data_IF_280163295354
#
_entry.id   IF_280163295354
#
_cell.length_a   1.000
_cell.length_b   1.000
_cell.length_c   1.000
_cell.angle_alpha   90.00
_cell.angle_beta   90.00
_cell.angle_gamma   90.00
#
_symmetry.space_group_name_H-M   'P 1'
#
loop_
_entity.id
_entity.type
_entity.pdbx_description
1 polymer ?
#
# COMPACT_ATOMS: atom_id res chain seq x y z
N UNK A 1 -15.53 24.43 -18.38
CA UNK A 1 -16.29 25.14 -17.88
C UNK A 1 -16.83 26.06 -17.96
N UNK A 2 -16.17 27.46 -18.33
CA UNK A 2 -17.03 29.04 -18.15
C UNK A 2 -17.66 29.02 -19.23
N UNK A 3 -16.58 27.95 -20.32
CA UNK A 3 -17.80 28.32 -21.90
C UNK A 3 -19.04 27.82 -21.62
N UNK A 4 -19.61 26.27 -21.07
CA UNK A 4 -20.16 25.55 -20.53
C UNK A 4 -20.98 26.40 -20.04
N UNK A 5 -21.08 26.57 -18.61
CA UNK A 5 -21.96 27.20 -17.89
C UNK A 5 -21.93 29.09 -18.25
N UNK A 6 -21.43 29.70 -19.41
CA UNK A 6 -21.93 30.48 -20.12
C UNK A 6 -23.46 30.18 -21.33
N UNK A 7 -23.45 28.93 -21.73
CA UNK A 7 -24.50 28.38 -22.67
C UNK A 7 -25.42 27.59 -22.03
N UNK A 8 -24.83 26.99 -20.87
CA UNK A 8 -26.16 25.65 -20.10
C UNK A 8 -26.37 26.41 -18.96
N UNK A 9 -25.87 27.51 -18.35
CA UNK A 9 -26.31 28.17 -16.79
C UNK A 9 -25.80 27.32 -15.93
N UNK A 10 -25.26 27.13 -14.66
CA UNK A 10 -25.21 27.08 -13.67
C UNK A 10 -25.76 27.37 -12.18
N UNK A 11 -25.71 26.62 -11.32
CA UNK A 11 -26.62 26.93 -9.62
C UNK A 11 -24.82 26.94 -8.75
N UNK A 12 -25.26 27.43 -8.02
CA UNK A 12 -24.41 27.36 -6.60
C UNK A 12 -24.72 26.69 -5.93
N UNK A 13 -23.67 25.71 -5.09
CA UNK A 13 -24.24 24.70 -4.32
C UNK A 13 -24.28 25.60 -2.64
N UNK A 14 -24.16 24.67 -1.98
CA UNK A 14 -24.13 25.34 -0.57
C UNK A 14 -22.96 25.69 0.28
N UNK A 15 -21.94 25.39 -0.48
CA UNK A 15 -19.94 25.83 -0.33
C UNK A 15 -20.11 26.82 -1.60
N UNK A 16 -20.81 27.48 -2.15
CA UNK A 16 -19.94 28.65 -2.94
C UNK A 16 -20.10 28.59 -4.38
N UNK A 17 -19.95 27.36 -4.66
CA UNK A 17 -18.97 26.43 -5.81
C UNK A 17 -20.39 26.09 -7.05
N UNK A 18 -20.12 26.34 -8.27
CA UNK A 18 -20.64 26.62 -9.25
C UNK A 18 -20.65 24.75 -9.61
N UNK A 19 -21.67 24.62 -10.56
CA UNK A 19 -22.80 23.57 -10.82
C UNK A 19 -22.87 23.33 -11.80
N UNK A 20 -22.86 22.85 -12.69
CA UNK A 20 -23.54 22.47 -14.17
C UNK A 20 -24.65 21.75 -14.00
N UNK A 21 -26.23 21.85 -15.05
CA UNK A 21 -27.20 20.45 -14.85
C UNK A 21 -26.93 19.76 -14.85
N UNK A 22 -27.66 19.03 -14.12
CA UNK A 22 -27.36 17.45 -13.76
C UNK A 22 -27.04 16.57 -14.82
N UNK A 23 -27.69 16.71 -16.46
CA UNK A 23 -27.57 16.01 -17.25
C UNK A 23 -26.17 16.83 -18.24
N UNK A 24 -25.52 17.49 -17.73
CA UNK A 24 -24.26 17.84 -18.38
C UNK A 24 -22.90 17.64 -17.55
N UNK A 25 -21.96 16.87 -17.47
CA UNK A 25 -20.29 16.76 -16.58
C UNK A 25 -19.60 16.90 -17.52
N UNK A 26 -17.83 16.73 -17.02
CA UNK A 26 -16.91 16.94 -17.99
C UNK A 26 -15.59 15.54 -17.73
N UNK A 27 -15.65 15.39 -18.55
CA UNK A 27 -14.49 14.13 -18.15
C UNK A 27 -13.00 14.70 -18.70
N UNK A 28 -12.12 14.54 -17.96
CA UNK A 28 -10.47 14.78 -18.74
C UNK A 28 -10.03 13.43 -18.69
N UNK A 29 -9.40 12.67 -19.48
CA UNK A 29 -9.02 11.49 -19.90
C UNK A 29 -7.35 11.88 -20.45
N UNK A 30 -7.20 13.17 -21.07
CA UNK A 30 -5.88 12.60 -21.28
C UNK A 30 -4.50 13.66 -20.02
N UNK A 31 -3.59 13.28 -20.39
CA UNK A 31 -2.41 13.57 -19.36
C UNK A 31 -2.64 13.59 -17.69
N UNK A 32 -3.72 12.72 -17.27
CA UNK A 32 -3.73 12.52 -15.99
C UNK A 32 -2.93 11.69 -15.52
N UNK A 33 -2.81 12.17 -14.59
CA UNK A 33 -1.83 11.67 -13.48
C UNK A 33 -1.59 11.69 -11.77
N UNK A 34 -0.82 11.32 -10.92
CA UNK A 34 -1.26 11.76 -9.07
C UNK A 34 -0.61 13.13 -9.47
N UNK A 35 0.40 13.90 -9.85
CA UNK A 35 0.80 14.93 -10.10
C UNK A 35 -0.26 15.66 -10.65
N UNK A 36 -0.83 15.92 -11.80
CA UNK A 36 -1.74 16.64 -12.62
C UNK A 36 -2.95 16.66 -12.46
N UNK A 37 -3.34 15.31 -11.63
CA UNK A 37 -4.42 15.52 -10.65
C UNK A 37 -5.16 16.59 -10.10
N UNK A 38 -4.10 16.75 -9.05
CA UNK A 38 -3.84 17.79 -8.45
C UNK A 38 -3.72 19.37 -8.69
N UNK A 39 -3.05 19.50 -9.84
CA UNK A 39 -3.26 20.80 -10.23
C UNK A 39 -4.78 20.92 -11.12
N UNK A 40 -5.36 20.25 -11.96
CA UNK A 40 -6.10 20.13 -12.45
C UNK A 40 -7.12 20.52 -11.06
N UNK A 41 -7.31 19.75 -10.09
CA UNK A 41 -8.38 20.03 -9.26
C UNK A 41 -8.43 21.28 -8.44
N UNK A 42 -6.92 22.31 -8.53
CA UNK A 42 -6.61 23.21 -8.03
C UNK A 42 -7.08 24.48 -8.74
N UNK A 43 -7.07 24.46 -9.74
CA UNK A 43 -7.28 24.72 -11.07
C UNK A 43 -9.20 25.21 -11.18
N UNK A 44 -9.81 23.85 -11.00
CA UNK A 44 -11.49 24.46 -10.82
C UNK A 44 -11.47 24.81 -9.54
N UNK A 45 -11.38 24.51 -8.25
CA UNK A 45 -11.00 25.48 -7.29
C UNK A 45 -11.26 26.48 -7.40
N UNK A 46 -9.81 27.07 -7.87
CA UNK A 46 -9.78 28.48 -8.32
C UNK A 46 -10.77 29.14 -8.93
N UNK A 47 -10.92 28.54 -10.13
CA UNK A 47 -12.05 28.83 -10.91
C UNK A 47 -13.46 29.15 -10.25
N UNK A 48 -14.00 28.79 -9.16
CA UNK A 48 -14.78 28.54 -8.75
C UNK A 48 -15.90 27.36 -8.92
N UNK A 49 -15.46 26.53 -9.89
CA UNK A 49 -16.10 25.42 -10.03
C UNK A 49 -16.16 24.39 -9.07
N UNK A 50 -17.23 23.46 -8.84
CA UNK A 50 -17.27 22.15 -7.80
C UNK A 50 -17.02 21.28 -8.75
N UNK A 51 -15.99 20.57 -7.89
CA UNK A 51 -15.29 19.13 -8.48
C UNK A 51 -16.00 18.11 -8.53
N UNK A 52 -17.40 17.74 -8.05
CA UNK A 52 -18.83 17.44 -8.67
C UNK A 52 -19.26 17.23 -10.41
N UNK A 53 -18.80 18.49 -10.72
CA UNK A 53 -18.38 18.64 -12.13
C UNK A 53 -17.54 17.83 -13.05
N UNK A 54 -16.39 17.37 -13.09
CA UNK A 54 -15.53 16.38 -13.29
C UNK A 54 -15.11 15.07 -12.72
N UNK A 55 -15.24 14.53 -13.64
CA UNK A 55 -14.41 12.96 -13.38
C UNK A 55 -12.99 12.98 -13.99
N UNK A 56 -12.49 11.89 -14.02
CA UNK A 56 -11.12 11.72 -14.87
C UNK A 56 -11.08 10.43 -14.64
N UNK A 57 -10.07 10.21 -16.38
CA UNK A 57 -9.78 8.66 -17.32
C UNK A 57 -8.42 8.93 -16.65
N UNK A 58 -7.80 8.08 -16.19
CA UNK A 58 -5.90 7.85 -16.49
C UNK A 58 -6.05 6.08 -16.97
N UNK A 59 -4.83 6.35 -18.15
CA UNK A 59 -4.64 5.06 -18.82
C UNK A 59 -3.25 4.81 -18.27
N UNK A 60 -2.14 4.69 -19.31
CA UNK A 60 -0.68 4.53 -18.88
C UNK A 60 -0.07 4.79 -17.94
N UNK A 61 -0.56 6.07 -17.34
CA UNK A 61 -0.13 6.57 -15.92
C UNK A 61 -0.53 6.28 -14.59
N UNK A 62 -1.75 5.77 -14.90
CA UNK A 62 -2.22 4.66 -13.37
C UNK A 62 -1.47 3.33 -13.43
N UNK A 63 -1.67 2.86 -14.95
CA UNK A 63 -1.57 1.53 -14.85
C UNK A 63 0.21 0.86 -15.41
N UNK A 64 0.84 1.70 -15.96
CA UNK A 64 2.02 1.36 -16.52
C UNK A 64 2.94 1.64 -16.14
N UNK A 65 2.58 3.17 -16.07
CA UNK A 65 4.45 3.89 -14.91
C UNK A 65 4.56 3.34 -13.60
N UNK A 66 4.35 2.35 -12.92
CA UNK A 66 4.69 1.75 -12.04
C UNK A 66 5.40 0.42 -12.31
N UNK A 67 6.34 0.38 -11.32
CA UNK A 67 7.21 -0.81 -11.36
C UNK A 67 7.58 -1.44 -9.85
N UNK A 68 7.79 -2.97 -9.85
CA UNK A 68 8.38 -3.62 -8.55
C UNK A 68 8.98 -2.46 -7.56
N UNK A 69 9.89 -1.48 -8.08
CA UNK A 69 10.53 -0.14 -6.99
C UNK A 69 9.93 0.81 -6.61
N UNK A 70 8.90 0.81 -7.08
CA UNK A 70 8.28 2.48 -7.06
C UNK A 70 7.61 2.07 -5.34
N UNK A 71 7.31 0.61 -4.94
CA UNK A 71 6.96 0.77 -3.37
C UNK A 71 8.33 0.03 -2.69
N UNK A 72 9.23 -0.65 -3.65
CA UNK A 72 10.24 -1.43 -3.16
C UNK A 72 10.07 -2.92 -2.46
N UNK A 73 8.68 -3.65 -2.96
CA UNK A 73 8.33 -4.97 -2.99
C UNK A 73 9.36 -5.84 -3.26
N UNK A 74 9.65 -6.62 -2.18
CA UNK A 74 10.98 -7.14 -2.15
C UNK A 74 10.48 -8.73 -0.99
N UNK A 75 11.29 -9.96 -1.74
CA UNK A 75 11.36 -11.17 -0.93
C UNK A 75 12.37 -11.79 -0.19
N UNK A 76 12.74 -11.83 0.81
CA UNK A 76 13.85 -12.37 1.12
C UNK A 76 13.66 -13.37 2.19
N UNK A 77 14.59 -14.38 2.52
CA UNK A 77 14.41 -15.56 3.50
C UNK A 77 14.99 -14.56 4.91
N UNK A 78 14.45 -14.40 5.86
CA UNK A 78 14.81 -14.01 7.13
C UNK A 78 15.34 -15.38 8.48
N UNK A 79 15.03 -16.14 8.20
CA UNK A 79 14.51 -17.36 8.94
C UNK A 79 15.47 -18.88 8.33
N UNK A 80 15.88 -19.51 8.75
CA UNK A 80 16.27 -21.10 8.26
C UNK A 80 16.81 -21.74 9.72
N UNK A 81 16.17 -23.43 9.38
CA UNK A 81 16.86 -24.27 10.46
C UNK A 81 17.54 -25.26 9.55
N UNK A 82 18.70 -25.32 10.41
CA UNK A 82 20.32 -26.26 9.72
C UNK A 82 20.19 -27.38 10.61
N UNK A 83 20.14 -28.61 10.64
CA UNK A 83 20.68 -29.51 11.54
C UNK A 83 19.72 -29.20 12.80
N UNK A 84 18.80 -28.84 12.69
CA UNK A 84 17.54 -28.66 14.10
C UNK A 84 18.00 -27.19 14.54
N UNK A 85 18.82 -26.57 14.21
CA UNK A 85 19.24 -25.30 15.09
C UNK A 85 19.13 -24.22 13.99
N UNK A 86 18.46 -22.90 14.05
CA UNK A 86 18.43 -21.50 13.43
C UNK A 86 20.31 -21.16 12.91
N UNK A 87 20.27 -21.08 11.79
CA UNK A 87 21.33 -20.63 11.11
C UNK A 87 21.37 -19.62 10.33
N UNK A 88 22.76 -18.90 10.40
CA UNK A 88 23.01 -17.68 9.70
C UNK A 88 22.84 -17.94 8.14
N UNK A 89 22.54 -16.92 6.75
CA UNK A 89 22.81 -16.26 5.47
C UNK A 89 23.18 -14.86 6.17
N UNK A 90 24.57 -14.84 5.97
CA UNK A 90 25.26 -13.63 4.92
C UNK A 90 25.56 -13.93 3.93
N UNK A 91 24.75 -12.91 2.86
CA UNK A 91 25.27 -13.00 1.83
C UNK A 91 27.29 -12.62 1.70
N UNK A 92 27.58 -13.80 1.12
CA UNK A 92 29.40 -12.98 0.71
C UNK A 92 29.17 -12.71 -0.81
N UNK A 93 30.21 -11.74 -0.51
CA UNK A 93 30.54 -11.12 -1.69
C UNK A 93 32.12 -11.10 -1.82
N UNK A 94 32.87 -12.57 -2.60
CA UNK A 94 34.04 -12.13 -3.25
C UNK A 94 33.61 -12.70 -4.98
N UNK A 95 34.12 -11.99 -5.85
CA UNK A 95 34.50 -12.03 -7.07
C UNK A 95 35.62 -13.51 -6.89
N UNK A 96 35.30 -14.45 -7.30
CA UNK A 96 36.41 -15.65 -8.50
C UNK A 96 35.47 -16.17 -9.60
N UNK A 97 36.23 -15.84 -10.50
CA UNK A 97 35.84 -16.33 -11.88
C UNK A 97 36.84 -18.29 -11.15
N UNK A 98 36.08 -19.29 -11.73
CA UNK A 98 36.83 -20.51 -11.30
C UNK A 98 36.44 -21.48 -10.07
N UNK A 99 35.99 -22.90 -10.53
CA UNK A 99 35.91 -23.70 -9.81
C UNK A 99 36.22 -24.10 -8.03
N UNK A 100 35.64 -24.68 -7.04
CA UNK A 100 35.95 -25.25 -6.27
C UNK A 100 35.27 -24.49 -4.83
N UNK A 101 34.40 -25.68 -4.42
CA UNK A 101 34.07 -26.33 -2.90
C UNK A 101 33.20 -25.36 -2.05
N UNK A 102 31.92 -25.16 -1.96
CA UNK A 102 30.99 -24.71 -1.18
C UNK A 102 31.55 -25.61 0.17
N UNK A 103 32.34 -24.98 1.17
CA UNK A 103 32.95 -25.84 2.24
C UNK A 103 32.15 -24.77 3.03
N UNK A 104 31.01 -24.67 3.52
CA UNK A 104 30.68 -24.26 4.72
C UNK A 104 31.30 -24.52 6.17
N UNK A 105 32.75 -23.86 6.69
CA UNK A 105 32.96 -24.31 7.53
C UNK A 105 32.40 -24.15 8.70
N UNK A 106 31.49 -25.11 9.02
CA UNK A 106 30.91 -25.65 10.70
C UNK A 106 31.94 -25.38 11.83
N UNK A 107 32.82 -24.40 12.03
CA UNK A 107 33.72 -23.92 13.18
C UNK A 107 32.45 -23.26 13.81
N UNK A 108 31.98 -24.10 14.99
CA UNK A 108 31.68 -23.70 16.80
C UNK A 108 30.90 -22.16 16.57
N UNK A 109 29.82 -22.46 16.36
CA UNK A 109 28.59 -21.50 16.60
C UNK A 109 27.44 -21.95 17.84
N UNK A 110 27.63 -21.40 18.89
CA UNK A 110 27.16 -21.27 20.23
C UNK A 110 25.99 -20.31 20.38
N UNK A 111 25.92 -19.62 19.29
CA UNK A 111 24.56 -18.77 19.66
C UNK A 111 23.36 -18.72 18.46
N UNK A 112 22.22 -18.63 18.50
CA UNK A 112 21.49 -18.80 17.48
C UNK A 112 21.28 -17.22 16.88
N UNK A 113 22.00 -17.71 15.83
CA UNK A 113 21.32 -15.94 14.36
C UNK A 113 20.67 -16.50 13.64
N UNK A 114 19.84 -14.84 13.37
CA UNK A 114 18.93 -14.97 12.02
C UNK A 114 19.69 -14.69 10.52
N UNK A 115 18.68 -14.91 9.39
CA UNK A 115 19.54 -14.88 8.38
C UNK A 115 19.08 -13.28 8.14
N UNK A 116 20.06 -12.56 7.46
CA UNK A 116 19.62 -11.46 6.98
C UNK A 116 20.88 -11.45 5.65
N UNK A 117 20.39 -10.00 4.67
CA UNK A 117 21.33 -9.15 4.12
C UNK A 117 21.54 -7.70 4.45
N UNK A 118 22.65 -7.25 4.60
CA UNK A 118 22.98 -6.35 5.24
C UNK A 118 24.67 -5.93 4.59
N UNK A 119 24.19 -5.54 3.35
CA UNK A 119 24.83 -5.13 2.06
C UNK A 119 26.10 -3.56 2.43
N UNK A 120 27.36 -3.43 2.36
CA UNK A 120 27.99 -2.76 2.89
C UNK A 120 28.11 -1.36 2.41
N UNK A 121 27.40 -1.44 1.24
CA UNK A 121 27.32 0.05 0.38
C UNK A 121 26.15 0.79 -0.14
N UNK A 122 25.04 -0.04 0.67
CA UNK A 122 23.64 0.39 0.20
C UNK A 122 22.81 -0.16 1.64
N UNK A 123 23.09 0.86 3.03
CA UNK A 123 22.37 -0.06 4.23
C UNK A 123 20.82 0.30 4.39
N UNK A 124 19.87 0.98 3.09
CA UNK A 124 18.46 0.75 2.45
C UNK A 124 18.26 -0.72 2.16
N UNK A 125 19.37 -1.37 1.95
CA UNK A 125 18.93 -2.54 1.32
C UNK A 125 19.11 -3.93 2.81
N UNK A 126 18.93 -3.19 3.69
CA UNK A 126 18.89 -4.14 5.10
C UNK A 126 17.90 -4.84 5.45
N UNK A 127 17.76 -6.77 5.28
CA UNK A 127 16.51 -6.93 5.59
C UNK A 127 16.26 -6.98 7.33
N UNK A 128 14.84 -7.87 7.51
CA UNK A 128 14.71 -7.96 8.90
C UNK A 128 15.10 -9.45 8.58
N UNK A 129 15.29 -9.53 10.20
CA UNK A 129 15.44 -11.05 10.95
C UNK A 129 14.66 -12.03 11.52
N UNK A 130 14.88 -12.98 10.99
CA UNK A 130 13.98 -14.19 12.02
C UNK A 130 12.67 -14.55 11.62
N UNK A 131 12.20 -15.19 12.33
CA UNK A 131 10.60 -14.92 12.62
C UNK A 131 9.82 -14.06 12.55
N UNK A 132 8.74 -13.55 12.36
CA UNK A 132 8.48 -11.83 11.60
C UNK A 132 6.50 -12.15 12.75
N UNK A 133 6.39 -10.94 12.83
CA UNK A 133 5.38 -10.74 13.63
C UNK A 133 4.78 -9.46 12.94
N UNK A 134 3.28 -8.70 12.78
CA UNK A 134 3.06 -7.84 12.31
C UNK A 134 1.78 -7.55 13.39
N UNK A 135 2.04 -6.37 14.16
CA UNK A 135 1.28 -5.29 15.27
C UNK A 135 0.78 -4.40 14.75
N UNK A 136 -0.50 -3.57 15.73
CA UNK A 136 -0.48 -2.65 15.56
C UNK A 136 0.21 -1.95 16.46
N UNK A 137 0.62 -0.80 15.88
CA UNK A 137 1.33 0.45 17.39
C UNK A 137 0.36 1.08 18.28
N UNK A 138 0.79 0.58 19.44
CA UNK A 138 0.15 1.31 20.34
C UNK A 138 -0.19 2.79 20.53
N UNK A 139 1.22 3.65 19.96
CA UNK A 139 1.28 4.50 20.27
C UNK A 139 1.19 5.55 19.17
N UNK A 140 0.85 5.04 17.86
CA UNK A 140 0.42 6.16 16.91
C UNK A 140 -0.89 4.72 15.72
N UNK A 141 -0.96 5.44 14.74
CA UNK A 141 -1.83 4.99 13.72
C UNK A 141 -1.27 4.24 12.61
N UNK A 142 -0.68 3.01 12.88
CA UNK A 142 0.32 2.59 12.29
C UNK A 142 0.90 1.27 12.80
N UNK A 143 1.72 0.92 12.22
CA UNK A 143 2.03 -0.68 12.41
C UNK A 143 3.47 -1.19 12.59
N UNK A 144 3.62 -1.78 13.57
CA UNK A 144 5.61 -2.24 14.00
C UNK A 144 5.38 -3.73 13.34
N UNK A 145 6.67 -4.12 12.76
CA UNK A 145 6.87 -5.63 12.73
C UNK A 145 7.82 -5.92 13.43
N UNK A 146 7.69 -6.78 14.45
CA UNK A 146 8.60 -8.01 15.09
C UNK A 146 9.32 -8.92 14.68
N UNK A 147 10.71 -9.02 15.04
CA UNK A 147 11.76 -9.36 14.69
C UNK A 147 12.06 -11.14 15.48
N UNK A 148 12.77 -11.35 15.11
CA UNK A 148 13.53 -12.90 15.81
C UNK A 148 12.61 -13.56 16.69
N UNK A 149 11.10 -13.68 16.59
CA UNK A 149 10.16 -14.30 17.66
C UNK A 149 9.99 -13.32 17.96
N UNK A 150 10.23 -12.07 18.79
CA UNK A 150 9.75 -11.42 20.12
C UNK A 150 8.19 -11.02 19.97
N UNK A 151 7.39 -10.86 18.40
CA UNK A 151 6.24 -10.66 18.88
C UNK A 151 5.34 -11.54 19.12
N UNK A 152 4.15 -11.31 20.03
CA UNK A 152 2.81 -11.81 20.27
C UNK A 152 1.95 -12.41 19.22
N UNK A 153 2.50 -13.89 19.21
CA UNK A 153 0.89 -14.22 17.77
C UNK A 153 -0.22 -14.53 18.19
N UNK A 154 -0.80 -14.20 19.26
CA UNK A 154 -2.18 -13.97 19.64
C UNK A 154 -2.84 -12.75 19.06
N UNK A 155 -1.89 -11.81 19.06
CA UNK A 155 -1.64 -10.36 18.02
C UNK A 155 -1.69 -9.92 17.04
N UNK A 156 -0.48 -11.35 16.75
CA UNK A 156 -0.37 -10.97 14.99
C UNK A 156 -1.62 -11.07 13.94
N UNK A 157 -0.84 -9.47 13.18
CA UNK A 157 -2.18 -9.82 12.07
C UNK A 157 -1.96 -10.09 11.16
N UNK A 158 -0.50 -10.54 10.54
CA UNK A 158 -0.64 -11.89 9.65
C UNK A 158 -1.30 -12.93 10.06
N UNK A 159 -2.10 -13.41 9.36
CA UNK A 159 -2.95 -14.81 9.43
C UNK A 159 -2.77 -16.44 8.22
N UNK A 160 -3.02 -17.16 8.39
CA UNK A 160 -2.18 -18.21 7.21
C UNK A 160 -3.67 -18.24 6.79
N UNK A 161 -3.49 -18.13 4.98
CA UNK A 161 -4.15 -17.92 3.50
C UNK A 161 -4.02 -19.25 3.06
N UNK A 162 -2.64 -19.67 3.01
CA UNK A 162 -2.33 -21.48 1.95
C UNK A 162 -1.64 -21.74 3.19
N UNK A 163 -1.77 -22.82 3.43
CA UNK A 163 -1.23 -24.25 3.97
C UNK A 163 -1.40 -25.38 3.22
N UNK A 164 -0.26 -26.20 2.96
CA UNK A 164 0.23 -27.55 2.37
C UNK A 164 -0.61 -28.23 1.32
N UNK A 165 -0.83 -26.64 0.11
CA UNK A 165 -1.52 -27.00 -1.21
C UNK A 165 -2.95 -26.63 -0.89
N UNK A 166 -3.18 -26.14 0.24
CA UNK A 166 -4.87 -25.49 0.36
C UNK A 166 -5.05 -24.08 0.68
N UNK A 167 -6.17 -23.82 0.21
CA UNK A 167 -6.31 -22.04 0.42
C UNK A 167 -7.02 -22.36 1.44
N UNK A 168 -6.70 -21.46 2.77
CA UNK A 168 -7.34 -21.26 4.01
C UNK A 168 -8.54 -19.90 3.98
N UNK A 169 -7.70 -19.10 3.30
CA UNK A 169 -8.87 -18.07 3.58
C UNK A 169 -8.64 -17.33 2.24
N UNK A 170 -10.45 -17.32 1.75
CA UNK A 170 -10.99 -16.32 0.60
C UNK A 170 -10.96 -14.83 0.74
N UNK A 171 -11.02 -13.77 -0.07
CA UNK A 171 -11.22 -12.56 0.08
C UNK A 171 -12.55 -12.17 -1.26
N UNK A 172 -13.57 -11.37 -0.62
CA UNK A 172 -14.63 -10.99 -2.02
C UNK A 172 -13.82 -9.44 -2.00
N UNK A 173 -14.06 -8.89 -3.27
CA UNK A 173 -13.52 -7.42 -4.15
C UNK A 173 -13.77 -6.49 -2.86
N UNK A 174 -14.89 -6.64 -2.43
CA UNK A 174 -15.97 -6.00 -1.75
C UNK A 174 -15.65 -5.41 -0.47
N UNK A 175 -15.25 -6.44 0.16
CA UNK A 175 -14.09 -6.97 1.57
C UNK A 175 -12.97 -6.13 1.13
N UNK A 176 -12.24 -6.15 0.18
CA UNK A 176 -11.18 -6.02 0.54
C UNK A 176 -11.21 -4.10 -0.26
N UNK A 177 -12.48 -3.39 -1.34
CA UNK A 177 -12.83 -2.39 -1.01
C UNK A 177 -12.96 -1.51 0.23
N UNK A 178 -13.87 -2.37 1.07
CA UNK A 178 -13.92 -1.69 2.03
C UNK A 178 -13.07 -1.14 3.49
N UNK A 179 -11.54 -2.54 3.43
CA UNK A 179 -10.63 -2.48 3.81
C UNK A 179 -9.74 -1.40 3.70
N UNK A 180 -9.34 -0.75 2.15
CA UNK A 180 -8.99 0.07 1.49
C UNK A 180 -9.29 1.62 2.15
N UNK A 181 -10.73 1.66 2.10
CA UNK A 181 -11.26 2.57 2.05
C UNK A 181 -10.99 3.74 3.24
N UNK A 182 -10.83 4.97 3.18
CA UNK A 182 -10.72 6.31 3.74
C UNK A 182 -11.65 6.30 4.56
N UNK A 183 -10.95 6.43 5.71
CA UNK A 183 -11.49 6.87 7.41
C UNK A 183 -12.43 8.10 7.08
N UNK A 184 -12.25 8.99 5.85
CA UNK A 184 -13.41 10.43 5.76
C UNK A 184 -14.31 9.83 5.80
N UNK A 185 -14.75 8.98 4.52
CA UNK A 185 -15.71 8.55 3.09
C UNK A 185 -16.10 7.40 4.35
N UNK A 186 -16.29 6.55 5.05
CA UNK A 186 -16.85 5.09 6.00
C UNK A 186 -17.28 6.51 6.91
N UNK A 187 -16.99 7.40 7.26
CA UNK A 187 -17.64 8.42 8.43
C UNK A 187 -18.72 9.34 7.56
N UNK A 188 -18.46 9.83 6.69
CA UNK A 188 -19.22 10.24 5.59
C UNK A 188 -20.81 9.11 5.51
N UNK A 189 -20.48 7.91 4.84
CA UNK A 189 -21.48 6.84 5.28
C UNK A 189 -21.98 6.56 5.70
N UNK A 190 -21.77 6.68 7.28
CA UNK A 190 -22.45 6.47 8.50
C UNK A 190 -23.70 8.03 8.88
N UNK A 191 -22.83 8.75 8.74
CA UNK A 191 -23.82 10.29 8.95
C UNK A 191 -24.94 9.83 7.84
N UNK A 192 -24.56 9.66 6.77
CA UNK A 192 -26.25 10.03 5.65
C UNK A 192 -26.88 8.71 5.69
N UNK A 193 -26.13 7.42 6.11
CA UNK A 193 -27.25 6.12 7.16
C UNK A 193 -27.83 6.75 8.09
N UNK A 194 -27.78 7.14 9.20
CA UNK A 194 -28.37 7.77 10.26
C UNK A 194 -29.29 9.24 9.98
N UNK A 195 -28.51 10.02 9.06
CA UNK A 195 -29.95 10.86 8.41
C UNK A 195 -30.85 10.33 7.75
N UNK A 196 -30.73 9.15 6.85
CA UNK A 196 -31.80 8.52 5.99
C UNK A 196 -32.54 7.59 7.21
N UNK A 197 -32.92 7.02 8.52
CA UNK A 197 -32.81 6.11 8.99
C UNK A 197 -33.92 7.34 10.12
N UNK A 198 -33.23 8.43 10.15
CA UNK A 198 -34.21 9.49 11.15
C UNK A 198 -35.21 10.45 10.18
N UNK A 199 -35.16 10.12 8.94
CA UNK A 199 -36.20 11.30 8.08
C UNK A 199 -37.63 10.16 7.21
N UNK A 200 -37.88 9.10 8.04
CA UNK A 200 -38.65 8.07 7.63
C UNK A 200 -39.36 7.88 8.62
#
# INVERSE_FOLDING_TARGET
MNILGEKFGYELNSKGYKVLPPYLRLIQGDGVNLESLGKILESVKKAGWSTVNVSFGSGGALLQRLNRDTQKCAFKCSHTVVNGKQVYALSPHHHIKGLISFILRLSQFSSNVNVCKHPITDPQKTSKKGRLCLLRSSSENGYITMEEGLGDLEKDLLIPVFENGHLLREYTFDEIRERAELPEVKRLRDVNFKNSTNSS
#
